data_IF_620479907986
#
_entry.id   IF_620479907986
#
_cell.length_a   1.000
_cell.length_b   1.000
_cell.length_c   1.000
_cell.angle_alpha   90.00
_cell.angle_beta   90.00
_cell.angle_gamma   90.00
#
_symmetry.space_group_name_H-M   'P 1'
#
loop_
_entity.id
_entity.type
_entity.pdbx_description
1 polymer ?
#
# COMPACT_ATOMS: atom_id res chain seq x y z
N UNK A 1 1.11 -6.60 15.92
CA UNK A 1 -0.12 -7.22 14.90
C UNK A 1 0.10 -6.11 13.72
N UNK A 2 -0.34 -7.14 12.65
CA UNK A 2 -0.09 -6.07 11.08
C UNK A 2 -1.40 -5.30 11.36
N UNK A 3 -0.93 -4.18 10.92
CA UNK A 3 -2.36 -2.96 10.80
C UNK A 3 -2.27 -2.55 9.45
N UNK A 4 -3.13 -2.49 8.31
CA UNK A 4 -3.61 -2.13 6.85
C UNK A 4 -4.30 -0.80 7.05
N UNK A 5 -4.35 -0.20 5.91
CA UNK A 5 -4.83 1.56 5.93
C UNK A 5 -5.28 1.27 4.68
N UNK A 6 -6.64 1.12 4.43
CA UNK A 6 -7.84 1.15 3.21
C UNK A 6 -7.70 2.10 2.68
N UNK A 7 -7.59 3.00 1.64
CA UNK A 7 -7.70 4.80 1.21
C UNK A 7 -8.63 4.16 -0.37
N UNK A 8 -10.00 4.26 0.27
CA UNK A 8 -10.84 3.97 -0.98
C UNK A 8 -12.54 4.52 -0.73
N UNK A 9 -12.63 5.50 -1.44
CA UNK A 9 -14.09 5.59 -1.55
C UNK A 9 -15.26 5.07 -1.46
N UNK A 10 -15.55 3.80 -2.24
CA UNK A 10 -16.48 3.49 -2.98
C UNK A 10 -16.61 2.77 -1.21
N UNK A 11 -17.44 2.81 -0.40
CA UNK A 11 -17.73 2.27 0.89
C UNK A 11 -17.84 0.74 0.22
N UNK A 12 -18.49 -0.09 -0.61
CA UNK A 12 -18.98 -1.52 -1.11
C UNK A 12 -17.26 -1.55 -1.32
N UNK A 13 -16.44 -1.30 -1.68
CA UNK A 13 -15.59 -2.09 -1.92
C UNK A 13 -14.19 -1.71 -0.90
N UNK A 14 -14.47 -1.09 -0.54
CA UNK A 14 -13.25 -0.49 0.85
C UNK A 14 -14.19 -1.67 2.08
N UNK A 15 -15.57 -1.83 2.07
CA UNK A 15 -16.10 -2.85 3.43
C UNK A 15 -15.67 -4.11 2.89
N UNK A 16 -15.73 -4.26 1.59
CA UNK A 16 -15.23 -5.43 1.00
C UNK A 16 -13.87 -6.23 1.77
N UNK A 17 -12.92 -5.51 1.21
CA UNK A 17 -11.74 -5.70 1.48
C UNK A 17 -11.33 -5.59 3.02
N UNK A 18 -11.72 -4.70 3.74
CA UNK A 18 -11.72 -4.71 5.55
C UNK A 18 -11.96 -5.86 5.82
N UNK A 19 -13.51 -6.72 5.50
CA UNK A 19 -13.96 -7.82 5.85
C UNK A 19 -12.82 -8.33 5.75
N UNK A 20 -12.27 -9.04 4.27
CA UNK A 20 -11.29 -9.81 3.63
C UNK A 20 -9.81 -9.68 5.02
N UNK A 21 -9.63 -8.95 4.66
CA UNK A 21 -8.06 -8.73 5.69
C UNK A 21 -8.18 -8.80 7.11
N UNK A 22 -9.42 -8.62 7.77
CA UNK A 22 -9.59 -8.96 8.79
C UNK A 22 -10.05 -10.12 8.98
N UNK A 23 -10.42 -10.99 8.39
CA UNK A 23 -10.78 -12.59 7.96
C UNK A 23 -9.20 -13.40 8.04
N UNK A 24 -8.48 -12.53 7.48
CA UNK A 24 -6.84 -13.45 7.40
C UNK A 24 -6.01 -13.07 8.66
N UNK A 25 -6.73 -11.72 9.70
CA UNK A 25 -6.11 -11.69 11.02
C UNK A 25 -5.02 -10.19 10.98
N UNK A 26 -5.56 -9.57 10.25
CA UNK A 26 -4.90 -8.44 9.95
C UNK A 26 -5.72 -7.19 10.76
N UNK A 27 -5.21 -5.81 11.40
CA UNK A 27 -6.13 -5.04 11.74
C UNK A 27 -5.88 -4.04 10.47
N UNK A 28 -7.55 -3.01 10.55
CA UNK A 28 -7.46 -2.46 9.60
C UNK A 28 -8.30 -1.14 9.75
N UNK A 29 -7.92 0.32 9.34
CA UNK A 29 -8.23 1.15 9.29
C UNK A 29 -8.68 1.49 8.19
N UNK A 30 -9.67 2.66 7.87
CA UNK A 30 -9.92 3.11 6.46
C UNK A 30 -9.70 4.55 6.09
N UNK A 31 -10.47 4.89 5.30
CA UNK A 31 -10.48 6.66 5.09
C UNK A 31 -10.74 6.30 3.79
N UNK A 32 -11.91 7.48 3.76
CA UNK A 32 -12.44 7.61 2.19
C UNK A 32 -12.71 8.77 1.52
N UNK A 33 -11.47 9.18 1.63
CA UNK A 33 -10.55 9.97 0.74
C UNK A 33 -9.67 10.33 0.58
N UNK A 34 -8.70 11.48 0.14
CA UNK A 34 -7.49 11.25 0.10
C UNK A 34 -6.50 12.50 1.18
N UNK A 35 -7.60 13.18 1.76
CA UNK A 35 -6.62 13.74 2.92
C UNK A 35 -6.69 12.94 4.39
N UNK A 36 -8.11 11.91 4.40
CA UNK A 36 -8.11 11.47 5.72
C UNK A 36 -7.07 10.14 5.52
N UNK A 37 -6.65 9.56 4.01
CA UNK A 37 -5.90 8.88 4.16
C UNK A 37 -4.45 9.37 4.30
N UNK A 38 -3.92 10.54 3.76
CA UNK A 38 -2.73 11.03 4.39
C UNK A 38 -2.34 11.32 6.04
N UNK A 39 -3.60 11.86 6.56
CA UNK A 39 -3.23 12.26 7.68
C UNK A 39 -3.28 11.07 8.55
N UNK A 40 -4.07 9.98 8.11
CA UNK A 40 -3.58 8.49 8.86
C UNK A 40 -2.51 8.26 8.59
N UNK A 41 -1.78 7.92 7.31
CA UNK A 41 -1.36 7.35 6.85
C UNK A 41 0.35 7.57 7.89
N UNK A 42 0.23 8.82 7.86
CA UNK A 42 1.44 9.97 8.59
C UNK A 42 1.19 10.12 10.33
N UNK A 43 -0.15 9.80 10.63
CA UNK A 43 -0.01 9.53 12.19
C UNK A 43 0.00 8.84 12.84
N UNK A 44 -0.12 7.00 12.69
CA UNK A 44 -0.14 6.27 12.57
C UNK A 44 0.81 5.34 12.21
N UNK A 45 1.12 4.10 12.80
CA UNK A 45 2.19 3.33 12.22
C UNK A 45 1.59 2.46 11.27
N UNK A 46 1.60 2.24 9.96
CA UNK A 46 0.89 1.17 9.43
C UNK A 46 1.70 -0.10 8.65
N UNK A 47 1.70 -1.22 8.54
CA UNK A 47 2.77 -1.92 7.39
C UNK A 47 2.50 -2.20 6.08
N UNK A 48 1.51 -1.25 5.89
CA UNK A 48 1.02 -1.87 4.53
C UNK A 48 -0.24 -0.62 4.49
N UNK A 49 -0.03 -0.08 3.24
CA UNK A 49 -1.63 0.95 2.60
C UNK A 49 -2.06 0.45 1.70
N UNK A 50 -3.01 0.17 1.50
CA UNK A 50 -3.45 -0.28 0.15
C UNK A 50 -4.53 1.67 -0.46
N UNK A 51 -4.13 1.71 -1.30
CA UNK A 51 -4.63 3.12 -2.26
C UNK A 51 -4.88 3.51 -3.37
N UNK A 52 -6.23 3.25 -3.46
CA UNK A 52 -7.20 4.03 -4.63
C UNK A 52 -6.24 5.36 -5.55
N UNK A 53 -6.31 5.13 -6.83
CA UNK A 53 -5.84 5.92 -7.48
C UNK A 53 -7.05 7.29 -7.46
N UNK A 54 -8.03 6.96 -7.69
CA UNK A 54 -9.30 8.15 -7.86
C UNK A 54 -10.14 8.35 -6.97
N UNK A 55 -9.15 9.32 -5.85
CA UNK A 55 -10.03 9.42 -5.18
C UNK A 55 -10.61 11.11 -4.80
N UNK A 56 -11.23 11.67 -3.85
CA UNK A 56 -11.84 12.85 -4.07
C UNK A 56 -11.14 13.93 -3.59
N UNK A 57 -11.08 14.99 -3.54
CA UNK A 57 -10.24 16.27 -2.75
C UNK A 57 -8.78 16.03 -3.34
N UNK A 58 -7.75 14.93 -2.86
CA UNK A 58 -6.77 14.24 -3.18
C UNK A 58 -6.40 13.20 -3.75
N UNK A 59 -6.03 12.92 -4.90
CA UNK A 59 -6.01 11.70 -5.42
C UNK A 59 -4.83 10.87 -5.06
N UNK A 60 -4.85 9.89 -4.92
CA UNK A 60 -4.06 8.83 -4.73
C UNK A 60 -2.90 9.03 -5.41
N UNK A 61 -2.36 9.79 -6.28
CA UNK A 61 -0.67 10.07 -6.15
C UNK A 61 -0.50 10.92 -5.83
N UNK A 62 -1.22 11.76 -5.39
CA UNK A 62 -0.50 12.70 -4.20
C UNK A 62 -0.60 12.27 -2.87
N UNK A 63 -1.53 11.46 -2.67
CA UNK A 63 -1.28 10.71 -1.08
C UNK A 63 -0.04 10.04 -1.47
N UNK A 64 0.38 9.04 -2.24
CA UNK A 64 1.28 8.76 -2.39
C UNK A 64 2.28 9.44 -2.40
N UNK A 65 2.57 10.90 -2.99
CA UNK A 65 4.03 11.66 -2.80
C UNK A 65 3.86 12.23 -1.63
N UNK A 66 2.76 12.22 -0.98
CA UNK A 66 3.00 12.86 0.70
C UNK A 66 3.55 12.14 1.72
N UNK A 67 3.00 10.68 1.39
CA UNK A 67 3.17 9.97 2.30
C UNK A 67 5.15 9.24 2.08
N UNK A 68 5.53 9.93 1.31
CA UNK A 68 6.76 9.23 0.60
C UNK A 68 7.90 10.14 1.12
N UNK A 69 7.11 11.75 1.24
CA UNK A 69 7.75 12.79 1.35
C UNK A 69 8.67 12.02 3.13
N UNK A 70 7.60 11.73 4.04
CA UNK A 70 8.05 11.66 5.33
C UNK A 70 8.38 9.41 5.81
N UNK A 71 7.90 8.98 5.06
CA UNK A 71 7.68 7.24 5.21
C UNK A 71 7.80 6.45 3.94
N UNK A 72 8.77 5.30 4.57
CA UNK A 72 8.80 4.09 3.59
C UNK A 72 7.55 3.28 3.61
N UNK A 73 6.60 3.57 4.28
CA UNK A 73 5.66 2.37 4.38
C UNK A 73 5.46 2.18 3.29
N UNK A 74 4.79 0.66 3.00
CA UNK A 74 4.58 -0.26 1.73
C UNK A 74 3.28 -0.41 1.14
N UNK A 75 3.35 0.35 0.05
CA UNK A 75 2.03 1.09 -0.97
C UNK A 75 1.65 -0.15 -2.28
N UNK A 76 0.16 0.02 -1.73
CA UNK A 76 -0.12 -1.21 -3.15
C UNK A 76 -1.43 -0.61 -3.54
N UNK A 77 -1.02 0.02 -4.84
CA UNK A 77 -2.05 1.03 -5.74
C UNK A 77 -3.36 0.27 -6.24
N UNK A 78 -4.52 0.77 -6.01
CA UNK A 78 -5.28 0.10 -6.67
C UNK A 78 -5.88 0.98 -7.90
N UNK A 79 -6.18 0.38 -9.13
CA UNK A 79 -6.05 1.35 -10.13
C UNK A 79 -7.20 1.00 -11.50
N UNK A 80 -7.44 1.58 -12.05
CA UNK A 80 -8.31 1.32 -13.46
C UNK A 80 -7.54 0.42 -14.45
N UNK A 81 -8.50 -0.49 -14.84
CA UNK A 81 -7.72 -1.26 -15.75
C UNK A 81 -6.93 -0.78 -16.63
N UNK A 82 -7.51 -0.06 -17.59
CA UNK A 82 -6.68 0.94 -18.46
C UNK A 82 -5.75 2.15 -18.06
N UNK A 83 -5.59 1.77 -17.12
CA UNK A 83 -4.51 3.40 -16.51
C UNK A 83 -3.12 2.94 -16.46
N UNK A 84 -2.62 2.08 -17.72
CA UNK A 84 -1.42 1.98 -17.92
C UNK A 84 -0.06 3.25 -17.64
N UNK A 85 -0.51 4.65 -17.85
CA UNK A 85 0.14 5.54 -17.30
C UNK A 85 0.49 5.97 -16.26
N UNK A 86 -1.00 5.46 -15.31
CA UNK A 86 -1.18 5.84 -13.89
C UNK A 86 -0.51 4.85 -13.22
N UNK A 87 0.01 3.74 -14.15
CA UNK A 87 0.94 2.37 -13.04
C UNK A 87 2.33 2.84 -13.22
N UNK A 88 2.87 3.49 -14.15
CA UNK A 88 4.05 3.92 -14.59
C UNK A 88 4.32 5.28 -13.54
N UNK A 89 3.34 6.28 -13.49
CA UNK A 89 3.68 7.01 -12.31
C UNK A 89 3.82 6.79 -11.17
N UNK A 90 2.66 5.56 -11.01
CA UNK A 90 2.98 5.23 -9.44
C UNK A 90 4.05 4.49 -8.91
N UNK A 91 4.29 3.58 -9.98
CA UNK A 91 5.63 3.34 -9.27
C UNK A 91 7.22 4.05 -9.25
N UNK A 92 6.75 5.02 -10.26
CA UNK A 92 8.44 6.09 -10.54
C UNK A 92 7.60 6.81 -9.23
N UNK A 93 6.82 6.86 -8.43
CA UNK A 93 6.50 7.54 -7.30
C UNK A 93 6.88 7.13 -6.19
N UNK A 94 6.96 5.81 -6.44
CA UNK A 94 7.37 4.85 -5.02
C UNK A 94 6.80 3.96 -4.64
N UNK A 95 5.58 3.68 -5.30
CA UNK A 95 4.54 2.61 -5.08
C UNK A 95 5.55 1.31 -4.96
N UNK A 96 5.20 0.62 -4.33
CA UNK A 96 5.41 -0.84 -4.09
C UNK A 96 5.40 -1.89 -5.16
N UNK A 97 3.67 -1.62 -5.40
CA UNK A 97 2.74 -2.64 -5.77
C UNK A 97 1.62 -2.18 -6.91
N UNK A 98 1.06 -2.80 -7.40
CA UNK A 98 -0.18 -2.14 -7.96
C UNK A 98 -1.11 -3.15 -8.40
N UNK A 99 -2.31 -3.27 -8.24
CA UNK A 99 -3.53 -4.03 -8.48
C UNK A 99 -4.43 -3.17 -9.30
N UNK A 100 -5.06 -4.08 -10.40
CA UNK A 100 -5.88 -3.44 -11.61
C UNK A 100 -7.43 -3.61 -11.22
N UNK A 101 -7.99 -2.85 -10.58
CA UNK A 101 -9.70 -3.20 -10.54
C UNK A 101 -10.74 -3.70 -11.81
N UNK A 102 -11.27 -4.46 -11.75
CA UNK A 102 -11.49 -5.44 -11.03
C UNK A 102 -10.55 -6.32 -10.20
N UNK A 103 -10.25 -6.73 -9.02
CA UNK A 103 -9.48 -7.51 -9.16
C UNK A 103 -10.04 -8.77 -7.75
N UNK A 104 -8.95 -10.06 -8.60
CA UNK A 104 -9.87 -11.47 -7.94
C UNK A 104 -8.91 -11.23 -5.97
N UNK A 105 -9.99 -11.43 -4.62
CA UNK A 105 -9.21 -11.01 -3.82
C UNK A 105 -8.47 -12.09 -3.20
N UNK A 106 -8.14 -13.11 -3.88
CA UNK A 106 -7.05 -13.84 -3.64
C UNK A 106 -5.54 -13.44 -4.76
N UNK A 107 -5.79 -12.59 -5.35
CA UNK A 107 -4.33 -11.64 -5.90
C UNK A 107 -4.30 -10.85 -4.94
N UNK A 108 -5.24 -9.87 -4.61
CA UNK A 108 -4.95 -9.27 -3.41
C UNK A 108 -4.31 -9.45 -2.58
N UNK A 109 -4.48 -10.32 -1.45
CA UNK A 109 -4.23 -11.27 -0.50
C UNK A 109 -2.39 -11.91 -0.87
N UNK A 110 -2.65 -12.29 -2.07
CA UNK A 110 -1.38 -12.48 -2.13
C UNK A 110 -0.27 -11.55 -1.99
N UNK A 111 -0.67 -10.10 -3.09
CA UNK A 111 0.31 -9.00 -3.06
C UNK A 111 0.48 -8.31 -1.92
N UNK A 112 -0.44 -8.24 -0.97
CA UNK A 112 -0.28 -8.28 0.26
C UNK A 112 0.57 -8.81 1.19
N UNK A 113 0.57 -10.04 1.00
CA UNK A 113 2.06 -11.16 1.89
C UNK A 113 3.05 -10.89 1.33
N UNK A 114 3.53 -10.61 -0.41
CA UNK A 114 4.21 -10.42 -0.35
C UNK A 114 5.17 -9.13 -0.44
N UNK A 115 4.51 -8.07 -0.61
CA UNK A 115 4.69 -6.88 0.58
C UNK A 115 5.45 -6.89 1.48
N UNK A 116 4.75 -7.23 2.47
CA UNK A 116 4.81 -7.24 3.85
C UNK A 116 6.33 -8.48 4.32
N UNK A 117 6.23 -9.35 3.30
CA UNK A 117 7.75 -10.12 3.80
C UNK A 117 8.78 -9.35 2.82
N UNK A 118 8.57 -8.36 1.90
CA UNK A 118 9.84 -7.61 1.33
C UNK A 118 9.90 -6.72 2.72
N UNK A 119 8.80 -6.41 3.05
CA UNK A 119 9.48 -4.78 4.05
C UNK A 119 10.27 -6.05 5.62
N UNK A 120 9.37 -6.76 5.85
CA UNK A 120 10.28 -7.80 6.85
C UNK A 120 11.57 -8.40 6.20
N UNK A 121 11.97 -8.40 5.40
CA UNK A 121 13.49 -8.69 4.87
C UNK A 121 14.64 -7.18 4.68
N UNK A 122 13.59 -6.80 4.24
CA UNK A 122 14.36 -5.70 4.16
C UNK A 122 14.86 -4.69 5.71
N UNK A 123 13.80 -4.94 6.88
CA UNK A 123 14.30 -4.48 8.38
C UNK A 123 15.21 -5.30 8.74
N UNK A 124 14.91 -6.78 8.33
CA UNK A 124 16.31 -7.85 8.81
C UNK A 124 18.05 -7.52 8.25
N UNK A 125 17.63 -7.23 7.05
CA UNK A 125 18.53 -7.13 6.49
C UNK A 125 19.30 -5.71 6.88
N UNK A 126 18.57 -4.42 6.96
CA UNK A 126 19.15 -3.71 7.27
C UNK A 126 20.09 -3.69 8.86
N UNK A 127 18.88 -4.49 9.62
CA UNK A 127 19.88 -4.73 10.81
C UNK A 127 21.70 -5.53 10.82
N UNK A 128 22.10 -5.86 9.44
CA UNK A 128 22.90 -6.67 9.54
C UNK A 128 24.12 -6.21 8.45
N UNK A 129 25.20 -5.77 9.50
CA UNK A 129 26.25 -5.19 8.65
C UNK A 129 26.60 -5.72 7.07
N UNK A 130 26.79 -6.90 7.38
CA UNK A 130 26.70 -7.65 6.18
C UNK A 130 26.41 -8.08 5.22
N UNK A 131 25.07 -8.07 5.53
CA UNK A 131 23.93 -7.65 4.35
C UNK A 131 24.29 -6.66 3.25
N UNK A 132 24.33 -5.74 3.31
CA UNK A 132 24.91 -5.09 2.43
C UNK A 132 25.65 -5.18 1.77
N UNK A 133 26.89 -5.84 2.15
CA UNK A 133 27.89 -6.25 1.13
C UNK A 133 27.47 -7.10 -0.09
N UNK A 134 26.26 -8.59 0.50
CA UNK A 134 26.05 -8.65 0.27
C UNK A 134 25.19 -8.31 -0.83
N UNK A 135 24.23 -7.61 -0.35
CA UNK A 135 23.70 -7.41 -1.25
C UNK A 135 24.34 -7.30 -2.41
N UNK A 136 24.72 -7.10 -2.53
CA UNK A 136 25.34 -6.48 -3.45
C UNK A 136 26.04 -7.80 -3.69
N UNK A 137 26.17 -7.62 -4.19
CA UNK A 137 26.72 -7.85 -4.96
C UNK A 137 25.96 -8.99 -5.62
N UNK A 138 25.23 -8.40 -5.40
CA UNK A 138 24.13 -8.35 -6.01
C UNK A 138 23.84 -8.59 -6.56
#
# INVERSE_FOLDING_TARGET
>A
MTRILVVEDEEKIARFVELELKHEGYEVDKASDGRAGVELALSRDYDLVLLDILLPQINGMEVLRRIRRERMTPVIMLTARDAVMDKVAGLDAGADDYITKPFAIEELLARIRVALKRREASEAGSETPGSMAIVVKG
#
